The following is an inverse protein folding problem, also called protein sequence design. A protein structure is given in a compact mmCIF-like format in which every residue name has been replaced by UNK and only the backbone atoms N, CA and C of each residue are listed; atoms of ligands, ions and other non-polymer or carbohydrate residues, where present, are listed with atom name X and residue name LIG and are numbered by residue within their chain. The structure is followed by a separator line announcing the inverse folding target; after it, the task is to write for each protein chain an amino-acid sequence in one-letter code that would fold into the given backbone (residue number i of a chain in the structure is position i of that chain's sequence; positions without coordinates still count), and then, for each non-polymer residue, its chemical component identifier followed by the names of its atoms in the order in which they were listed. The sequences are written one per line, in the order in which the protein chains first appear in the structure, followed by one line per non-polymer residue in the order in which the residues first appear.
data_IF_204833130669
#
_entry.id   IF_204833130669
#
_cell.length_a   1.000
_cell.length_b   1.000
_cell.length_c   1.000
_cell.angle_alpha   90.00
_cell.angle_beta   90.00
_cell.angle_gamma   90.00
#
_symmetry.space_group_name_H-M   'P 1'
#
loop_
_entity.id
_entity.type
_entity.pdbx_description
1 polymer ?
#
# COMPACT_ATOMS: atom_id res chain seq x y z
N UNK A 1 -21.14 7.72 -34.37
CA UNK A 1 -20.28 7.50 -33.15
C UNK A 1 -21.74 7.59 -32.02
N UNK A 2 -21.54 6.51 -31.60
CA UNK A 2 -22.69 6.24 -30.39
C UNK A 2 -22.77 7.38 -29.16
N UNK A 3 -23.33 8.06 -28.50
CA UNK A 3 -23.37 8.29 -27.06
C UNK A 3 -22.54 7.91 -26.14
N UNK A 4 -22.98 6.42 -26.45
CA UNK A 4 -21.80 5.66 -25.46
C UNK A 4 -20.67 5.41 -25.46
N UNK A 5 -20.29 5.80 -27.27
CA UNK A 5 -18.87 5.37 -27.36
C UNK A 5 -18.13 7.14 -26.81
N UNK A 6 -18.59 7.93 -27.38
CA UNK A 6 -17.95 9.49 -26.63
C UNK A 6 -17.92 9.27 -25.09
N UNK A 7 -18.96 8.93 -24.04
CA UNK A 7 -18.80 8.68 -22.69
C UNK A 7 -18.07 8.50 -22.33
N UNK A 8 -17.44 7.12 -23.20
CA UNK A 8 -16.73 6.03 -22.43
C UNK A 8 -15.17 6.70 -23.06
N UNK A 9 -14.89 7.35 -23.75
CA UNK A 9 -13.62 7.87 -24.11
C UNK A 9 -13.21 9.20 -23.16
N UNK A 10 -14.11 9.81 -22.80
CA UNK A 10 -13.80 10.82 -22.24
C UNK A 10 -13.90 10.53 -20.55
N UNK A 11 -14.46 9.39 -20.20
CA UNK A 11 -14.44 8.85 -19.23
C UNK A 11 -13.07 8.39 -18.85
N UNK A 12 -12.59 7.43 -19.63
CA UNK A 12 -11.11 7.27 -19.93
C UNK A 12 -9.88 8.39 -19.73
N UNK A 13 -10.44 9.57 -20.13
CA UNK A 13 -9.44 10.49 -20.86
C UNK A 13 -9.42 10.90 -19.19
N UNK A 14 -10.45 11.41 -18.37
CA UNK A 14 -10.67 12.06 -17.35
C UNK A 14 -9.51 10.90 -16.00
N UNK A 15 -10.54 9.21 -16.00
CA UNK A 15 -9.05 8.73 -15.44
C UNK A 15 -7.81 8.76 -15.47
N UNK A 16 -7.29 9.07 -17.17
CA UNK A 16 -5.99 8.61 -17.27
C UNK A 16 -5.27 10.15 -16.21
N UNK A 17 -6.20 11.52 -16.40
CA UNK A 17 -5.86 13.18 -15.96
C UNK A 17 -5.61 12.56 -14.66
N UNK A 18 -6.29 12.07 -14.04
CA UNK A 18 -6.69 12.17 -12.26
C UNK A 18 -5.30 11.00 -11.80
N UNK A 19 -4.91 10.43 -12.75
CA UNK A 19 -4.18 9.38 -12.31
C UNK A 19 -2.55 10.12 -12.67
N UNK A 20 -2.61 10.96 -13.76
CA UNK A 20 -1.24 11.66 -13.93
C UNK A 20 -1.07 12.47 -12.40
N UNK A 21 -2.35 13.15 -12.15
CA UNK A 21 -2.23 14.29 -11.53
C UNK A 21 -1.63 13.25 -9.84
N UNK A 22 -1.97 12.42 -9.53
CA UNK A 22 -1.77 11.53 -8.55
C UNK A 22 -0.37 11.02 -8.64
N UNK A 23 0.29 10.94 -9.42
CA UNK A 23 1.80 10.84 -9.75
C UNK A 23 2.60 11.82 -9.53
N UNK A 24 1.84 13.20 -10.14
CA UNK A 24 2.54 14.04 -9.61
C UNK A 24 2.13 14.43 -8.62
N UNK A 25 1.06 14.32 -7.69
CA UNK A 25 1.18 15.00 -6.40
C UNK A 25 2.56 14.06 -5.71
N UNK A 26 2.29 12.65 -5.61
CA UNK A 26 4.01 11.91 -4.93
C UNK A 26 4.73 12.47 -5.32
N UNK A 27 5.07 12.88 -6.30
CA UNK A 27 6.12 13.87 -6.46
C UNK A 27 6.81 14.95 -6.02
N UNK A 28 5.77 15.27 -5.51
CA UNK A 28 5.46 16.83 -4.66
C UNK A 28 5.69 16.89 -3.47
N UNK A 29 5.56 15.51 -2.99
CA UNK A 29 5.95 15.17 -1.92
C UNK A 29 3.82 15.14 -0.90
N UNK A 30 3.03 15.43 -1.66
CA UNK A 30 1.45 15.41 -1.60
C UNK A 30 1.38 14.21 -0.69
N UNK A 31 0.13 13.56 -0.03
CA UNK A 31 -0.62 13.11 0.44
C UNK A 31 -1.78 12.30 -0.82
N UNK A 32 -2.00 11.39 -1.24
CA UNK A 32 -3.07 10.71 -2.05
C UNK A 32 -4.14 10.26 -1.49
N UNK A 33 -5.59 9.33 -1.25
CA UNK A 33 -6.30 8.64 -1.54
C UNK A 33 -6.19 7.63 -2.75
N UNK A 34 -5.57 6.35 -2.80
CA UNK A 34 -5.78 5.14 -3.65
C UNK A 34 -6.32 4.08 -3.53
N UNK A 35 -7.17 3.69 -4.10
CA UNK A 35 -7.72 2.01 -4.08
C UNK A 35 -6.55 0.66 -4.03
N UNK A 36 -7.03 -0.32 -2.91
CA UNK A 36 -6.07 -1.59 -3.35
C UNK A 36 -6.83 -2.50 -3.29
N UNK A 37 -6.48 -3.41 -3.71
CA UNK A 37 -7.18 -4.82 -3.12
C UNK A 37 -8.23 -5.16 -1.92
N UNK A 38 -7.98 -4.96 -1.01
CA UNK A 38 -8.72 -4.88 0.59
C UNK A 38 -9.38 -3.67 0.80
N UNK A 39 -8.24 -2.09 1.09
CA UNK A 39 -9.28 -1.17 1.58
C UNK A 39 -8.78 0.23 0.74
N UNK A 40 -9.58 1.25 0.29
CA UNK A 40 -8.44 2.49 0.23
C UNK A 40 -7.46 2.69 1.13
N UNK A 41 -6.35 3.13 0.07
CA UNK A 41 -4.75 3.61 1.20
C UNK A 41 -4.66 4.83 1.25
N UNK A 42 -3.87 5.68 2.46
CA UNK A 42 -3.61 6.97 1.96
C UNK A 42 -1.46 6.44 1.49
N UNK A 43 -1.41 7.11 0.31
CA UNK A 43 -0.20 7.04 0.17
C UNK A 43 0.61 8.57 -0.24
N UNK A 44 1.65 7.95 0.20
CA UNK A 44 3.16 9.24 0.15
C UNK A 44 4.18 8.36 -0.15
N UNK A 45 4.78 9.15 -1.11
CA UNK A 45 6.45 8.60 -1.54
C UNK A 45 7.14 8.28 -0.61
N UNK A 46 7.32 7.14 -0.09
CA UNK A 46 7.52 6.47 1.12
C UNK A 46 9.30 6.72 1.08
N UNK A 47 9.68 7.40 0.57
CA UNK A 47 11.46 8.08 0.47
C UNK A 47 11.35 9.30 0.54
N UNK A 48 10.54 9.99 0.72
CA UNK A 48 10.57 11.16 1.50
C UNK A 48 9.75 11.13 3.18
N UNK A 49 10.80 11.92 4.13
CA UNK A 49 10.48 11.90 4.91
C UNK A 49 9.44 13.05 5.07
N UNK A 50 9.48 13.84 4.92
CA UNK A 50 8.20 14.57 5.30
C UNK A 50 6.91 14.47 4.79
N UNK A 51 7.33 13.53 3.29
CA UNK A 51 5.18 13.16 3.06
C UNK A 51 5.00 12.15 3.67
N UNK A 52 5.92 11.46 4.36
CA UNK A 52 5.65 10.26 5.29
C UNK A 52 5.15 10.64 6.80
N UNK A 53 5.80 11.95 7.63
CA UNK A 53 5.01 12.49 8.55
C UNK A 53 3.80 13.29 8.65
N UNK A 54 3.55 13.87 6.83
CA UNK A 54 1.89 13.88 6.61
C UNK A 54 1.27 13.05 6.94
N UNK A 55 1.67 11.54 6.64
CA UNK A 55 0.44 10.33 7.12
C UNK A 55 0.33 10.28 8.40
N UNK A 56 1.52 10.68 8.80
CA UNK A 56 0.98 10.35 10.33
C UNK A 56 0.60 10.98 11.31
N UNK A 57 0.60 12.27 10.46
CA UNK A 57 -0.44 13.54 11.32
C UNK A 57 -1.61 13.45 10.84
N UNK A 58 -2.24 13.28 9.72
CA UNK A 58 -3.05 13.22 8.85
C UNK A 58 -4.41 12.05 9.54
N UNK A 59 -3.30 11.08 9.69
CA UNK A 59 -4.21 10.21 10.56
C UNK A 59 -4.11 9.94 11.48
N UNK A 60 -3.14 10.70 12.88
CA UNK A 60 -3.47 10.65 14.36
C UNK A 60 -2.70 9.27 14.37
N UNK A 61 -1.93 9.02 13.62
CA UNK A 61 -0.81 7.81 14.20
C UNK A 61 0.03 7.79 15.06
N UNK A 62 0.31 6.55 15.86
CA UNK A 62 1.46 6.49 16.69
C UNK A 62 2.53 6.48 15.75
N UNK A 63 3.52 7.19 15.96
CA UNK A 63 4.52 6.84 15.07
C UNK A 63 5.26 5.50 15.07
N UNK A 64 5.36 5.19 16.36
CA UNK A 64 5.72 3.64 16.52
C UNK A 64 5.08 2.32 16.19
N UNK A 65 3.79 2.85 15.30
CA UNK A 65 3.43 2.03 14.70
C UNK A 65 3.66 2.13 13.20
N UNK A 66 4.67 1.12 12.67
CA UNK A 66 4.75 1.60 11.37
C UNK A 66 3.64 0.99 10.18
N UNK A 67 4.02 1.78 9.25
CA UNK A 67 2.95 1.66 7.95
C UNK A 67 3.81 0.83 6.30
N UNK A 68 3.09 -0.22 6.32
CA UNK A 68 3.59 -1.14 4.92
C UNK A 68 3.68 -0.25 3.57
N UNK A 69 4.82 -0.66 3.25
CA UNK A 69 4.85 0.07 1.99
C UNK A 69 4.16 -1.08 0.52
N UNK A 70 3.55 -0.51 -0.89
CA UNK A 70 3.33 -0.79 -1.81
C UNK A 70 4.57 -0.75 -2.99
N UNK A 71 5.36 -1.57 -3.09
CA UNK A 71 5.98 -1.79 -4.41
C UNK A 71 5.54 -2.45 -5.42
N UNK A 72 6.23 -2.14 -7.16
CA UNK A 72 5.96 -2.00 -8.42
C UNK A 72 6.28 -3.64 -8.18
N UNK A 73 7.14 -3.93 -8.27
CA UNK A 73 7.93 -5.43 -8.28
C UNK A 73 9.06 -5.76 -7.26
N UNK A 74 9.96 -6.93 -7.84
CA UNK A 74 10.97 -7.85 -7.26
C UNK A 74 12.45 -6.92 -7.43
N UNK A 75 12.56 -5.82 -8.64
CA UNK A 75 13.51 -5.23 -8.22
C UNK A 75 13.28 -4.20 -7.58
N UNK A 76 12.03 -3.44 -7.61
CA UNK A 76 11.88 -2.38 -5.99
C UNK A 76 11.73 -2.70 -4.91
N UNK A 77 11.58 -4.01 -4.42
CA UNK A 77 11.95 -5.21 -3.47
C UNK A 77 13.15 -4.83 -2.89
N UNK A 78 14.60 -5.20 -3.88
CA UNK A 78 16.15 -5.70 -3.45
C UNK A 78 16.46 -3.98 -2.71
N UNK A 79 15.69 -3.31 -3.72
CA UNK A 79 16.03 -1.61 -3.69
C UNK A 79 15.78 -1.00 -2.17
N UNK A 80 14.93 -2.41 -1.21
CA UNK A 80 13.81 -1.57 0.16
C UNK A 80 14.46 -2.35 1.18
N UNK A 81 14.85 -3.35 0.93
CA UNK A 81 14.84 -4.50 2.05
C UNK A 81 16.54 -5.02 1.90
N UNK A 82 16.92 -5.38 2.81
CA UNK A 82 19.00 -6.24 3.02
C UNK A 82 18.17 -7.35 2.60
N UNK A 83 17.31 -7.92 3.04
CA UNK A 83 17.16 -9.69 2.66
C UNK A 83 16.16 -10.21 2.39
N UNK A 84 15.95 -11.57 1.94
CA UNK A 84 14.94 -11.54 1.60
C UNK A 84 14.75 -13.46 1.67
N UNK A 85 14.99 -14.19 2.54
CA UNK A 85 15.13 -15.43 2.74
C UNK A 85 13.90 -16.12 2.17
N UNK A 86 14.30 -17.40 1.55
CA UNK A 86 13.82 -18.20 0.77
C UNK A 86 12.25 -18.92 1.44
N UNK A 87 11.72 -18.25 2.52
CA UNK A 87 10.44 -18.57 3.25
C UNK A 87 9.65 -17.90 2.79
N UNK A 88 10.46 -16.72 2.87
CA UNK A 88 9.45 -15.09 2.48
C UNK A 88 9.42 -14.84 0.93
N UNK A 89 10.25 -15.45 0.62
CA UNK A 89 10.24 -15.90 -1.55
C UNK A 89 9.26 -16.54 -1.81
N UNK A 90 9.09 -17.56 -1.47
CA UNK A 90 8.00 -18.75 -1.57
C UNK A 90 6.66 -18.31 -0.65
N UNK A 91 6.73 -17.60 -0.35
CA UNK A 91 5.18 -17.01 0.27
C UNK A 91 4.52 -15.50 -0.75
N UNK A 92 5.83 -14.54 -1.03
CA UNK A 92 5.75 -13.72 -2.03
C UNK A 92 4.91 -14.44 -3.49
N UNK A 93 5.99 -15.51 -3.96
CA UNK A 93 5.87 -15.98 -5.27
C UNK A 93 4.04 -16.91 -5.41
N UNK A 94 3.63 -17.16 -3.92
CA UNK A 94 1.98 -17.37 -4.00
C UNK A 94 1.21 -16.32 -4.22
N UNK A 95 1.33 -15.87 -2.94
CA UNK A 95 0.17 -14.52 -2.75
C UNK A 95 0.62 -12.91 -3.29
N UNK A 96 1.76 -12.62 -4.05
CA UNK A 96 2.08 -11.46 -5.05
C UNK A 96 2.10 -11.91 -6.32
N UNK A 97 1.19 -10.95 -6.65
CA UNK A 97 0.29 -9.65 -6.14
C UNK A 97 -0.83 -10.02 -5.62
N UNK A 98 -1.02 -9.51 -4.41
CA UNK A 98 -2.11 -9.67 -3.40
C UNK A 98 -2.08 -9.42 -2.01
N UNK A 99 -2.84 -9.53 -0.75
CA UNK A 99 -2.71 -9.19 0.25
C UNK A 99 -2.24 -9.77 1.23
N UNK A 100 -0.85 -10.21 1.11
CA UNK A 100 -0.23 -10.13 2.12
C UNK A 100 1.04 -9.92 2.03
N UNK A 101 1.55 -8.65 3.38
CA UNK A 101 2.52 -7.91 3.70
C UNK A 101 3.91 -8.78 4.59
N UNK A 102 4.98 -9.09 3.96
CA UNK A 102 5.83 -9.58 4.35
C UNK A 102 6.34 -8.38 5.01
N UNK A 103 7.06 -8.06 6.59
CA UNK A 103 8.22 -7.36 7.29
C UNK A 103 9.39 -7.84 7.18
N UNK A 104 10.33 -7.48 6.47
CA UNK A 104 11.99 -7.63 6.46
C UNK A 104 12.61 -6.72 6.52
N UNK A 105 13.80 -7.48 7.11
CA UNK A 105 14.96 -6.07 7.36
C UNK A 105 15.16 -5.03 6.71
N UNK A 106 15.01 -3.86 6.92
CA UNK A 106 15.09 -3.14 5.53
C UNK A 106 16.84 -2.28 5.42
N UNK A 107 16.89 -1.67 4.49
CA UNK A 107 17.98 -1.03 3.89
C UNK A 107 17.61 0.53 4.90
N UNK A 108 18.91 1.10 5.10
CA UNK A 108 18.69 2.34 5.91
C UNK A 108 18.54 3.74 5.44
N UNK A 109 18.14 3.62 4.13
CA UNK A 109 17.50 4.57 3.28
C UNK A 109 15.88 4.83 3.53
N UNK A 110 15.45 4.28 4.25
CA UNK A 110 14.11 4.71 4.69
C UNK A 110 14.08 4.91 5.93
N UNK A 111 13.10 6.23 5.98
CA UNK A 111 12.77 7.04 7.00
C UNK A 111 12.09 6.02 7.98
N UNK A 112 12.54 6.55 9.64
CA UNK A 112 12.25 6.11 10.85
C UNK A 112 11.26 5.80 11.10
N UNK A 113 9.88 6.26 10.55
CA UNK A 113 8.49 5.76 11.38
C UNK A 113 8.05 4.86 10.33
N UNK A 114 8.66 4.63 8.87
CA UNK A 114 8.38 3.10 8.50
C UNK A 114 8.46 1.88 8.88
N UNK A 115 10.26 1.93 10.00
CA UNK A 115 10.59 1.16 10.33
C UNK A 115 9.79 0.30 11.65
N UNK A 116 9.88 -0.86 12.05
CA UNK A 116 9.51 -1.16 13.31
C UNK A 116 11.03 -1.75 14.32
N UNK A 117 10.71 -1.40 15.45
CA UNK A 117 11.68 -1.44 16.68
C UNK A 117 12.76 -2.31 16.32
N UNK A 118 12.40 -3.60 15.56
CA UNK A 118 13.78 -4.78 14.79
C UNK A 118 14.27 -4.12 14.17
N UNK A 119 13.86 -2.53 13.16
CA UNK A 119 14.21 -2.47 11.95
C UNK A 119 13.78 -2.80 10.79
N UNK A 120 12.63 -4.01 10.83
CA UNK A 120 12.23 -4.18 9.95
C UNK A 120 10.84 -3.14 9.10
N UNK A 121 10.90 -3.36 8.16
CA UNK A 121 10.03 -2.64 6.66
C UNK A 121 9.13 -4.06 6.47
N UNK A 122 7.46 -3.25 6.22
CA UNK A 122 6.50 -3.73 5.83
C UNK A 122 6.42 -3.67 4.32
N UNK A 123 6.65 -4.82 3.43
CA UNK A 123 6.11 -4.27 1.80
C UNK A 123 5.09 -5.23 1.26
N UNK A 124 4.45 -4.64 0.25
CA UNK A 124 3.77 -5.69 -0.55
C UNK A 124 3.55 -5.50 -1.69
N UNK A 125 3.16 -6.75 -2.92
CA UNK A 125 2.88 -6.05 -4.30
C UNK A 125 1.26 -5.96 -4.50
N UNK A 126 0.98 -4.82 -4.62
CA UNK A 126 -0.80 -5.25 -4.42
C UNK A 126 -1.21 -5.81 -5.74
N UNK A 127 -1.98 -6.68 -5.46
CA UNK A 127 -3.05 -7.23 -7.00
C UNK A 127 -3.50 -5.88 -7.67
N UNK A 128 -4.29 -4.91 -7.10
CA UNK A 128 -5.35 -3.79 -7.47
C UNK A 128 -3.82 -3.09 -8.59
N UNK A 129 -5.00 -2.93 -9.67
CA UNK A 129 -3.99 -2.65 -10.54
C UNK A 129 -3.27 -0.82 -10.63
N UNK A 130 -4.27 -0.07 -10.18
CA UNK A 130 -3.82 1.23 -10.09
C UNK A 130 -2.72 1.37 -9.14
N UNK A 131 -2.72 0.94 -7.88
CA UNK A 131 -1.87 0.46 -6.76
C UNK A 131 -0.12 0.35 -7.31
N UNK A 132 -0.30 -0.58 -7.83
CA UNK A 132 0.84 -1.53 -8.13
C UNK A 132 1.25 -0.41 -9.57
N UNK A 133 0.54 0.62 -10.33
CA UNK A 133 0.62 1.45 -10.87
C UNK A 133 1.67 2.28 -10.71
N UNK A 134 0.60 3.21 -9.74
CA UNK A 134 1.14 4.26 -8.95
C UNK A 134 2.80 4.13 -8.68
N UNK A 135 2.54 3.26 -7.62
CA UNK A 135 4.33 2.85 -7.22
C UNK A 135 5.20 2.76 -8.92
N UNK A 136 4.94 2.01 -9.43
CA UNK A 136 5.68 1.88 -11.19
C UNK A 136 5.80 3.31 -11.69
N UNK A 137 4.86 4.22 -11.74
CA UNK A 137 5.11 5.68 -12.76
C UNK A 137 5.78 6.35 -11.65
N UNK A 138 5.99 6.53 -10.25
CA UNK A 138 6.21 7.22 -9.53
C UNK A 138 8.21 6.89 -9.33
N UNK A 139 8.05 5.62 -10.06
CA UNK A 139 9.58 4.91 -9.60
C UNK A 139 10.10 4.46 -8.09
N UNK A 140 9.30 4.52 -7.48
CA UNK A 140 9.41 4.61 -5.63
C UNK A 140 8.35 3.71 -4.66
N UNK A 141 8.68 3.47 -4.27
CA UNK A 141 7.36 2.98 -3.59
C UNK A 141 6.56 3.54 -2.14
N UNK A 142 5.72 3.47 -2.09
CA UNK A 142 4.54 3.94 -1.93
C UNK A 142 3.72 3.59 -0.54
N UNK A 143 3.64 4.64 0.64
CA UNK A 143 3.29 4.25 1.82
C UNK A 143 1.43 3.65 1.81
N UNK A 144 0.99 2.54 2.72
CA UNK A 144 -0.01 2.74 2.60
C UNK A 144 -0.84 1.96 3.67
N UNK A 145 -1.21 2.60 4.41
CA UNK A 145 -2.11 2.40 5.17
C UNK A 145 -3.60 2.70 5.00
N UNK A 146 -4.34 2.15 5.65
CA UNK A 146 -5.76 2.56 5.19
C UNK A 146 -6.30 3.99 5.48
N UNK A 147 -7.21 4.54 4.36
CA UNK A 147 -7.74 5.78 4.75
C UNK A 147 -8.64 5.85 5.60
N UNK A 148 -8.20 5.97 6.45
CA UNK A 148 -9.26 6.54 7.58
C UNK A 148 -8.56 7.11 8.74
N UNK A 149 -9.51 7.71 9.80
CA UNK A 149 -8.78 7.70 11.29
C UNK A 149 -8.56 6.98 12.55
N UNK A 150 -7.40 6.93 12.56
CA UNK A 150 -6.59 5.95 13.90
C UNK A 150 -7.83 5.39 14.25
N UNK A 151 -8.20 4.33 15.06
CA UNK A 151 -9.20 3.77 15.36
C UNK A 151 -10.74 3.52 14.85
N UNK A 152 -10.79 4.50 13.55
CA UNK A 152 -11.65 4.14 12.63
C UNK A 152 -12.05 3.22 11.64
N UNK A 153 -13.20 2.90 11.20
CA UNK A 153 -13.06 1.39 10.34
C UNK A 153 -12.84 2.44 8.83
N UNK A 154 -11.93 1.04 8.34
CA UNK A 154 -11.37 1.47 7.22
C UNK A 154 -12.62 1.72 6.00
N UNK A 155 -12.02 2.60 5.32
CA UNK A 155 -12.85 2.97 3.88
C UNK A 155 -13.18 1.89 2.81
N UNK A 156 -13.80 1.59 2.49
CA UNK A 156 -14.19 0.69 1.18
C UNK A 156 -14.46 1.51 -0.49
N UNK A 157 -14.96 2.85 -0.35
CA UNK A 157 -15.32 4.22 -1.28
C UNK A 157 -14.57 5.02 -0.90
N UNK A 158 -14.55 6.07 -2.24
CA UNK A 158 -13.90 7.33 -1.94
C UNK A 158 -14.84 8.60 -1.24
N UNK A 159 -16.00 8.03 -1.23
CA UNK A 159 -17.34 8.75 -0.35
C UNK A 159 -16.64 8.35 0.87
N UNK A 160 -16.56 7.25 1.39
CA UNK A 160 -15.86 6.79 3.03
C UNK A 160 -14.72 7.88 2.79
N UNK A 161 -13.45 7.66 2.21
CA UNK A 161 -12.48 8.35 2.23
C UNK A 161 -12.21 9.70 2.65
N UNK A 162 -13.63 10.40 1.77
CA UNK A 162 -14.15 11.70 2.19
C UNK A 162 -14.35 12.50 3.29
N UNK A 163 -15.41 11.42 3.74
CA UNK A 163 -15.50 11.96 5.47
C UNK A 163 -14.25 12.38 6.49
N UNK A 164 -13.38 11.82 6.31
CA UNK A 164 -12.39 11.79 6.86
C UNK A 164 -11.21 12.66 6.30
N UNK A 165 -11.05 12.61 5.18
CA UNK A 165 -9.89 13.86 4.70
C UNK A 165 -10.25 14.91 3.73
N UNK A 166 -11.48 14.93 3.74
CA UNK A 166 -12.46 16.17 2.27
C UNK A 166 -11.05 16.77 2.23
N UNK A 167 -10.96 17.84 2.86
CA UNK A 167 -10.06 19.26 2.31
C UNK A 167 -9.15 19.02 3.05
N UNK A 168 -8.81 18.17 3.60
CA UNK A 168 -6.72 17.94 4.00
C UNK A 168 -6.59 17.30 3.11
N UNK A 169 -7.28 16.82 1.59
CA UNK A 169 -6.20 15.78 0.52
C UNK A 169 -6.72 16.99 -0.62
N UNK A 170 -6.03 16.73 -1.94
CA UNK A 170 -6.68 17.10 -2.80
C UNK A 170 -6.81 16.10 -4.21
N UNK A 171 -6.24 14.96 -3.58
CA UNK A 171 -6.08 14.00 -4.76
C UNK A 171 -6.67 12.33 -4.40
N UNK A 172 -7.89 12.03 -4.94
CA UNK A 172 -8.12 11.02 -4.82
C UNK A 172 -8.49 10.27 -6.16
N UNK A 173 -7.64 8.55 -5.77
CA UNK A 173 -8.32 7.91 -6.94
C UNK A 173 -9.43 6.67 -7.06
N UNK A 174 -10.17 7.09 -7.94
CA UNK A 174 -11.77 6.52 -7.47
C UNK A 174 -11.06 4.81 -8.40
N UNK A 175 -11.08 4.15 -7.23
CA UNK A 175 -11.46 2.31 -7.60
C UNK A 175 -12.73 2.01 -7.81
N UNK A 176 -13.79 2.44 -7.09
CA UNK A 176 -15.22 1.92 -6.95
C UNK A 176 -15.16 1.57 -5.89
N UNK A 177 -16.21 0.64 -5.54
CA UNK A 177 -16.72 -0.01 -4.24
C UNK A 177 -15.63 -1.30 -4.17
N UNK A 178 -14.73 -1.09 -3.33
CA UNK A 178 -13.14 -2.51 -2.77
C UNK A 178 -14.78 -3.28 -1.89
N UNK A 179 -14.09 -4.34 -2.23
CA UNK A 179 -15.02 -5.80 -1.64
C UNK A 179 -13.61 -6.73 -0.56
N UNK A 180 -13.16 -5.61 -0.30
CA UNK A 180 -12.11 -6.51 0.92
C UNK A 180 -13.12 -6.64 2.23
N UNK A 181 -12.79 -7.57 3.26
CA UNK A 181 -13.34 -7.69 4.21
C UNK A 181 -12.10 -7.43 5.49
N UNK A 182 -11.18 -8.11 4.58
CA UNK A 182 -9.95 -7.70 6.08
C UNK A 182 -8.79 -7.12 5.37
N UNK A 183 -7.79 -6.43 5.92
CA UNK A 183 -6.50 -5.79 5.67
C UNK A 183 -6.14 -7.17 4.83
N UNK A 184 -4.60 -6.82 4.63
CA UNK A 184 -4.02 -7.54 4.75
C UNK A 184 -2.90 -8.66 5.61
N UNK A 185 -2.78 -9.61 5.76
CA UNK A 185 -2.03 -10.51 6.23
C UNK A 185 -0.65 -10.29 6.12
N UNK A 186 0.05 -10.03 7.71
CA UNK A 186 1.10 -9.36 7.80
C UNK A 186 2.00 -10.74 8.36
N UNK A 187 2.59 -11.44 7.98
CA UNK A 187 4.08 -12.17 8.32
C UNK A 187 5.25 -11.33 8.31
N UNK A 188 6.03 -11.51 9.62
CA UNK A 188 7.43 -10.98 10.14
C UNK A 188 8.48 -11.92 9.84
N UNK A 189 9.23 -11.57 8.99
CA UNK A 189 10.75 -12.19 9.04
C UNK A 189 11.68 -11.99 9.88
N UNK A 190 11.98 -13.18 10.77
CA UNK A 190 12.64 -12.92 11.54
C UNK A 190 13.99 -13.91 12.16
N UNK A 191 15.53 -13.56 11.57
CA UNK A 191 16.04 -14.69 12.00
C UNK A 191 16.23 -16.04 11.12
N UNK A 192 15.19 -15.77 10.06
CA UNK A 192 14.84 -17.11 9.40
C UNK A 192 13.48 -17.59 9.91
N UNK A 193 13.07 -17.23 10.83
CA UNK A 193 11.94 -17.70 11.38
C UNK A 193 10.38 -16.96 10.67
N UNK A 194 9.79 -17.29 10.67
CA UNK A 194 8.28 -16.68 10.24
C UNK A 194 7.73 -16.82 11.13
N UNK A 195 7.18 -15.18 11.34
CA UNK A 195 5.68 -14.90 12.76
C UNK A 195 4.70 -14.36 12.15
N UNK A 196 3.00 -14.74 12.05
CA UNK A 196 2.26 -14.08 12.11
C UNK A 196 2.17 -12.44 13.19
N UNK A 197 2.25 -11.27 12.09
CA UNK A 197 1.73 -10.41 13.02
C UNK A 197 0.69 -10.54 13.26
N UNK A 198 0.05 -10.38 12.12
CA UNK A 198 -1.66 -10.29 11.72
C UNK A 198 -2.41 -11.11 10.73
N UNK A 199 -3.11 -11.60 11.07
CA UNK A 199 -3.91 -11.61 10.18
C UNK A 199 -4.94 -11.53 9.44
N UNK A 200 -4.99 -11.61 8.47
CA UNK A 200 -6.39 -10.23 7.12
C UNK A 200 -6.88 -11.57 6.09
N UNK A 201 -6.74 -11.19 4.80
CA UNK A 201 -7.77 -11.53 3.93
C UNK A 201 -6.99 -13.27 3.66
N UNK A 202 -5.69 -13.04 4.22
CA UNK A 202 -4.75 -14.34 3.53
C UNK A 202 -4.96 -15.27 5.21
N UNK A 203 -5.79 -16.76 4.96
CA UNK A 203 -5.65 -16.86 6.47
C UNK A 203 -4.62 -17.88 6.67
N UNK A 204 -3.79 -18.39 8.33
CA UNK A 204 -3.33 -18.85 8.73
C UNK A 204 -2.85 -20.60 7.97
N UNK A 205 -3.76 -20.73 7.76
CA UNK A 205 -3.89 -21.93 7.27
C UNK A 205 -3.46 -22.01 5.93
N UNK A 206 -3.71 -21.42 4.48
CA UNK A 206 -2.85 -21.54 4.20
C UNK A 206 -1.55 -20.74 4.07
N UNK A 207 -1.31 -19.96 4.96
CA UNK A 207 -0.03 -19.31 5.04
C UNK A 207 0.74 -21.04 5.27
N UNK A 208 0.14 -21.61 6.04
CA UNK A 208 1.22 -22.75 6.77
C UNK A 208 1.21 -23.71 6.01
N UNK A 209 -0.12 -23.90 4.76
CA UNK A 209 0.11 -25.12 3.88
C UNK A 209 1.53 -24.61 2.53
N UNK A 210 1.62 -23.29 2.15
CA UNK A 210 2.34 -22.61 1.55
C UNK A 210 4.03 -22.84 1.78
N UNK A 211 3.94 -23.26 3.44
CA UNK A 211 5.39 -23.03 3.99
C UNK A 211 6.10 -24.47 3.87
N UNK A 212 4.92 -25.71 4.10
CA UNK A 212 4.91 -27.29 4.22
C UNK A 212 5.34 -27.92 2.84
N UNK A 213 5.39 -27.07 2.22
CA UNK A 213 5.78 -27.29 0.45
C UNK A 213 6.72 -26.58 -0.16
#
# INVERSE_FOLDING_TARGET
MSKRETESSEERDRNADVFSQAVEALRRGEVIVFPTETFYGLGADALNPAAVDKIFLLKGRNPDNPIPLIIADRAMLEEVVREFPPAAQRLADRFWPGPLTLVLPAKARLPAPLLNRDGGVGVRVSSHPLARRLSRELGRPITATSANLSGRPPARSIAEALTYFSEKLTVYLDGGALQGRKGSTVIEVREGKLRTVREGEIGAAEIEACLAG
#
